data_IF_092241972947
#
_entry.id   IF_092241972947
#
_cell.length_a   1.000
_cell.length_b   1.000
_cell.length_c   1.000
_cell.angle_alpha   90.00
_cell.angle_beta   90.00
_cell.angle_gamma   90.00
#
_symmetry.space_group_name_H-M   'P 1'
#
loop_
_entity.id
_entity.type
_entity.pdbx_description
1 polymer ?
#
# COMPACT_ATOMS: atom_id res chain seq x y z
N UNK A 1 -15.90 -13.32 17.56
CA UNK A 1 -14.85 -14.12 16.72
C UNK A 1 -14.62 -14.52 15.45
N UNK A 2 -15.78 -14.88 14.91
CA UNK A 2 -16.08 -15.52 13.65
C UNK A 2 -16.42 -14.31 12.74
N UNK A 3 -16.89 -13.10 12.75
CA UNK A 3 -16.79 -12.28 12.13
C UNK A 3 -15.72 -11.10 12.00
N UNK A 4 -14.97 -10.88 12.64
CA UNK A 4 -13.47 -10.26 12.81
C UNK A 4 -12.28 -11.07 11.84
N UNK A 5 -12.40 -12.63 12.08
CA UNK A 5 -12.02 -12.87 11.05
C UNK A 5 -12.14 -13.36 9.39
N UNK A 6 -13.68 -13.21 9.21
CA UNK A 6 -14.06 -12.40 8.16
C UNK A 6 -13.95 -11.27 7.43
N UNK A 7 -13.48 -10.09 8.07
CA UNK A 7 -13.13 -9.13 7.57
C UNK A 7 -11.34 -9.20 7.28
N UNK A 8 -10.58 -10.23 8.21
CA UNK A 8 -9.20 -10.21 7.48
C UNK A 8 -9.17 -10.98 6.04
N UNK A 9 -10.08 -11.93 5.72
CA UNK A 9 -9.78 -12.72 4.92
C UNK A 9 -10.74 -11.97 3.35
N UNK A 10 -11.91 -10.94 3.92
CA UNK A 10 -12.03 -9.81 2.60
C UNK A 10 -11.06 -8.76 2.56
N UNK A 11 -9.78 -8.38 2.99
CA UNK A 11 -9.18 -7.92 3.01
C UNK A 11 -8.01 -8.57 1.45
N UNK A 12 -8.00 -9.75 1.79
CA UNK A 12 -7.67 -10.66 0.22
C UNK A 12 -8.89 -10.38 -0.78
N UNK A 13 -9.79 -9.97 -0.83
CA UNK A 13 -10.29 -10.03 -1.93
C UNK A 13 -10.89 -8.77 -2.69
N UNK A 14 -10.34 -7.40 -2.32
CA UNK A 14 -10.12 -6.16 -2.91
C UNK A 14 -8.66 -6.25 -3.41
N UNK A 15 -8.32 -5.64 -4.59
CA UNK A 15 -7.02 -5.21 -4.85
C UNK A 15 -7.80 -3.34 -4.36
N UNK A 16 -6.91 -3.39 -3.63
CA UNK A 16 -6.99 -1.65 -2.88
C UNK A 16 -5.98 -1.51 -4.44
N UNK A 17 -6.29 -1.00 -5.47
CA UNK A 17 -5.61 0.00 -6.21
C UNK A 17 -5.18 0.91 -5.27
N UNK A 18 -3.76 0.45 -4.87
CA UNK A 18 -3.25 1.84 -4.04
C UNK A 18 -3.01 2.54 -5.12
N UNK A 19 -4.20 3.58 -5.40
CA UNK A 19 -3.35 4.94 -5.92
C UNK A 19 -1.94 5.31 -5.94
N UNK A 20 -0.87 5.83 -6.49
CA UNK A 20 0.42 5.90 -6.71
C UNK A 20 0.45 6.61 -5.68
N UNK A 21 0.85 6.63 -4.45
CA UNK A 21 0.91 7.82 -3.44
C UNK A 21 2.16 8.34 -3.79
N UNK A 22 2.23 9.26 -4.22
CA UNK A 22 3.41 10.69 -4.60
C UNK A 22 4.56 10.26 -4.15
N UNK A 23 5.38 9.53 -5.12
CA UNK A 23 6.61 9.06 -4.54
C UNK A 23 7.48 9.86 -3.44
N UNK A 24 7.09 11.24 -3.59
CA UNK A 24 7.71 12.25 -2.31
C UNK A 24 7.79 11.79 -1.11
N UNK A 25 6.63 10.74 -0.66
CA UNK A 25 6.60 10.33 0.94
C UNK A 25 7.30 9.18 1.49
N UNK A 26 7.53 8.63 0.69
CA UNK A 26 8.45 7.37 0.88
C UNK A 26 10.04 8.06 1.35
N UNK A 27 10.63 9.33 1.34
CA UNK A 27 11.24 9.71 1.55
C UNK A 27 11.64 9.34 3.27
N UNK A 28 13.23 8.95 3.75
CA UNK A 28 13.21 8.77 5.21
C UNK A 28 13.09 10.62 5.96
N UNK A 29 12.90 10.85 7.35
CA UNK A 29 12.72 12.19 7.53
C UNK A 29 13.82 13.35 7.30
N UNK A 30 14.83 12.50 7.29
CA UNK A 30 16.36 13.35 7.11
C UNK A 30 16.39 13.88 6.09
N UNK A 31 15.52 13.43 4.72
CA UNK A 31 16.36 13.96 3.46
C UNK A 31 14.51 14.84 3.03
N UNK A 32 13.68 15.75 4.25
CA UNK A 32 12.67 16.60 4.17
C UNK A 32 13.19 18.24 3.62
N UNK A 33 13.37 18.40 2.12
CA UNK A 33 13.98 19.74 2.19
C UNK A 33 13.02 20.74 2.98
N UNK A 34 13.56 21.64 3.09
CA UNK A 34 13.22 22.69 4.14
C UNK A 34 12.10 23.64 2.61
N UNK A 35 10.65 23.75 2.55
CA UNK A 35 9.97 23.84 1.77
C UNK A 35 10.04 25.31 1.15
N UNK A 36 10.94 26.37 2.33
CA UNK A 36 10.69 27.60 1.56
C UNK A 36 11.74 27.94 0.98
N UNK A 37 12.54 26.69 0.54
CA UNK A 37 13.12 27.60 -1.03
C UNK A 37 12.67 26.89 -2.09
N UNK A 38 12.85 28.25 -2.88
CA UNK A 38 11.99 28.39 -3.47
C UNK A 38 12.37 27.62 -5.03
N UNK A 39 11.99 26.48 -5.49
CA UNK A 39 12.50 26.00 -6.27
C UNK A 39 12.51 26.34 -7.96
N UNK A 40 13.42 27.11 -8.47
CA UNK A 40 14.02 27.39 -9.63
C UNK A 40 14.05 25.78 -10.22
N UNK A 41 13.12 25.78 -11.19
CA UNK A 41 13.27 24.73 -12.39
C UNK A 41 14.68 24.44 -12.39
N UNK A 42 15.50 23.82 -12.33
CA UNK A 42 16.94 23.56 -12.87
C UNK A 42 16.29 23.04 -13.79
N UNK A 43 16.56 23.52 -15.14
CA UNK A 43 16.17 22.84 -16.54
C UNK A 43 16.71 21.32 -16.29
N UNK A 44 15.79 20.69 -16.64
CA UNK A 44 16.35 19.08 -16.44
C UNK A 44 17.57 18.76 -18.02
N UNK A 45 18.48 18.91 -17.60
CA UNK A 45 20.21 18.72 -18.36
C UNK A 45 19.34 17.85 -19.26
N UNK A 46 19.54 17.99 -20.71
CA UNK A 46 18.95 16.44 -21.66
C UNK A 46 19.98 15.80 -21.53
N UNK A 47 19.82 13.99 -21.31
CA UNK A 47 20.38 13.20 -21.12
C UNK A 47 21.69 13.13 -22.07
N UNK A 48 22.70 13.55 -21.44
CA UNK A 48 24.42 13.20 -22.26
C UNK A 48 24.46 12.69 -23.75
N UNK A 49 24.39 13.00 -24.74
CA UNK A 49 24.59 12.19 -25.68
C UNK A 49 25.29 10.72 -25.71
N UNK A 50 26.08 10.47 -24.76
CA UNK A 50 26.65 9.55 -24.08
C UNK A 50 26.11 8.72 -23.66
N UNK A 51 25.01 9.27 -23.24
CA UNK A 51 24.21 8.31 -22.20
C UNK A 51 22.56 8.16 -22.77
N UNK A 52 22.42 8.48 -23.84
CA UNK A 52 21.07 8.39 -25.29
C UNK A 52 20.96 7.01 -25.35
N UNK A 53 19.98 6.59 -25.46
CA UNK A 53 19.92 5.08 -26.07
C UNK A 53 20.33 4.58 -27.68
N UNK A 54 20.90 3.66 -27.42
CA UNK A 54 21.57 2.96 -28.75
C UNK A 54 23.31 3.31 -28.71
N UNK A 55 23.71 3.78 -27.41
CA UNK A 55 24.82 4.12 -27.30
C UNK A 55 25.90 2.86 -26.78
N UNK A 56 26.13 2.44 -27.44
CA UNK A 56 27.18 1.13 -27.22
C UNK A 56 27.87 1.59 -25.64
N UNK A 57 28.72 2.82 -26.19
CA UNK A 57 29.54 2.75 -24.56
C UNK A 57 28.75 3.12 -23.38
N UNK A 58 27.64 3.38 -23.36
CA UNK A 58 26.90 4.09 -22.01
C UNK A 58 27.12 3.51 -20.95
N UNK A 59 27.36 1.89 -20.69
CA UNK A 59 27.88 1.26 -19.83
C UNK A 59 29.12 1.95 -19.27
N UNK A 60 30.42 1.70 -20.35
CA UNK A 60 31.34 1.99 -19.86
C UNK A 60 31.73 3.40 -19.58
N UNK A 61 31.32 4.56 -20.30
CA UNK A 61 30.95 6.18 -19.74
C UNK A 61 30.50 6.06 -18.41
N UNK A 62 29.34 5.05 -17.82
CA UNK A 62 28.32 5.79 -16.62
C UNK A 62 29.47 4.48 -15.23
N UNK A 63 30.31 3.90 -16.09
CA UNK A 63 30.69 2.65 -15.16
C UNK A 63 32.06 4.06 -14.39
N UNK A 64 33.11 4.59 -15.21
CA UNK A 64 34.02 5.91 -15.26
C UNK A 64 33.49 7.07 -14.61
N UNK A 65 32.15 7.32 -14.53
CA UNK A 65 31.95 8.69 -13.83
C UNK A 65 31.49 8.05 -12.50
N UNK A 66 30.09 7.40 -12.58
CA UNK A 66 29.83 7.32 -11.29
C UNK A 66 30.08 5.74 -10.16
N UNK A 67 31.54 5.26 -10.55
CA UNK A 67 32.10 4.07 -10.00
C UNK A 67 31.64 2.49 -10.48
N UNK A 68 32.23 1.70 -10.46
CA UNK A 68 31.95 -0.07 -10.93
C UNK A 68 31.10 -0.27 -10.34
N UNK A 69 30.08 0.11 -9.24
CA UNK A 69 28.91 -0.32 -8.51
C UNK A 69 27.97 0.26 -8.34
N UNK A 70 27.58 1.20 -9.60
CA UNK A 70 26.63 1.85 -9.53
C UNK A 70 25.25 1.18 -10.96
N UNK A 71 23.88 1.04 -10.22
CA UNK A 71 22.87 0.08 -11.10
C UNK A 71 22.55 1.33 -11.89
N UNK A 72 23.15 1.41 -13.44
CA UNK A 72 22.58 2.70 -14.40
C UNK A 72 21.25 2.51 -15.05
N UNK A 73 20.85 1.03 -14.93
CA UNK A 73 20.00 0.65 -15.42
C UNK A 73 18.45 1.21 -14.39
N UNK A 74 18.66 0.86 -13.36
CA UNK A 74 17.71 1.23 -12.11
C UNK A 74 17.76 2.81 -12.02
N UNK A 75 18.93 3.31 -12.11
CA UNK A 75 18.97 5.06 -12.02
C UNK A 75 18.00 5.49 -12.97
N UNK A 76 18.44 5.06 -14.52
CA UNK A 76 17.24 5.22 -15.67
C UNK A 76 15.97 5.31 -15.36
N UNK A 77 15.51 4.09 -14.50
CA UNK A 77 14.21 3.97 -14.29
C UNK A 77 13.70 4.79 -13.47
N UNK A 78 14.30 5.35 -11.82
CA UNK A 78 13.97 6.33 -11.12
C UNK A 78 13.68 7.29 -11.85
N UNK A 79 14.20 8.13 -12.90
CA UNK A 79 14.49 9.41 -13.85
C UNK A 79 13.43 9.06 -14.72
N UNK A 80 12.31 8.27 -14.85
CA UNK A 80 11.16 7.84 -15.82
C UNK A 80 12.03 7.82 -17.06
N UNK A 81 13.22 7.51 -17.50
CA UNK A 81 13.69 6.80 -18.55
C UNK A 81 13.38 5.42 -18.50
N UNK A 82 12.14 4.95 -19.06
CA UNK A 82 11.79 3.75 -19.07
C UNK A 82 12.62 2.81 -20.14
N UNK A 83 12.34 3.37 -21.28
CA UNK A 83 13.20 2.69 -22.55
C UNK A 83 14.19 2.38 -22.31
N UNK A 84 15.69 3.50 -21.90
CA UNK A 84 16.65 3.66 -21.85
C UNK A 84 16.88 2.31 -20.04
N UNK A 85 16.48 2.21 -19.12
CA UNK A 85 16.41 1.31 -18.12
C UNK A 85 16.31 -0.07 -18.93
N UNK A 86 14.89 -0.47 -19.67
CA UNK A 86 14.86 -1.59 -20.96
C UNK A 86 16.23 -2.31 -20.69
N UNK A 87 16.87 -0.87 -22.13
CA UNK A 87 18.09 -1.35 -22.96
C UNK A 87 19.00 -1.64 -22.41
N UNK A 88 19.50 -0.97 -21.28
CA UNK A 88 20.48 -1.28 -20.42
C UNK A 88 20.21 -2.64 -19.30
N UNK A 89 19.33 -2.71 -19.17
CA UNK A 89 18.58 -3.98 -18.29
C UNK A 89 18.84 -5.51 -18.95
N UNK A 90 18.46 -5.34 -20.37
CA UNK A 90 18.23 -6.23 -20.92
C UNK A 90 19.68 -7.50 -20.98
N UNK A 91 20.68 -6.78 -21.06
CA UNK A 91 21.66 -7.58 -21.57
C UNK A 91 22.25 -8.20 -20.02
N UNK A 92 22.15 -7.72 -19.23
CA UNK A 92 22.61 -8.02 -17.79
C UNK A 92 21.27 -9.39 -17.57
N UNK A 93 20.34 -9.04 -18.03
CA UNK A 93 18.97 -9.82 -17.67
C UNK A 93 19.55 -11.31 -18.64
N UNK A 94 19.69 -11.26 -19.98
CA UNK A 94 19.97 -12.33 -20.79
C UNK A 94 21.16 -13.32 -19.82
N UNK A 95 21.93 -12.32 -19.03
CA UNK A 95 23.01 -13.08 -18.03
C UNK A 95 23.00 -13.63 -16.92
N UNK A 96 21.36 -13.62 -16.92
CA UNK A 96 20.91 -14.18 -15.35
C UNK A 96 20.75 -12.97 -14.23
N UNK A 97 21.71 -11.71 -14.64
CA UNK A 97 21.27 -10.56 -13.27
C UNK A 97 19.70 -10.31 -12.94
N UNK A 98 19.22 -11.24 -11.87
CA UNK A 98 18.56 -11.22 -11.09
C UNK A 98 17.53 -9.62 -10.80
N UNK A 99 18.58 -8.69 -10.66
CA UNK A 99 17.90 -7.11 -10.57
C UNK A 99 17.85 -6.89 -11.97
N UNK A 100 18.12 -6.99 -12.78
CA UNK A 100 17.86 -6.16 -14.44
C UNK A 100 16.82 -7.83 -14.79
N UNK A 101 16.27 -8.25 -14.60
CA UNK A 101 15.27 -9.73 -14.53
C UNK A 101 14.16 -8.80 -14.00
N UNK A 102 14.39 -8.58 -12.45
CA UNK A 102 12.84 -7.74 -11.65
C UNK A 102 12.90 -6.80 -12.49
N UNK A 103 13.77 -5.78 -13.09
CA UNK A 103 13.35 -4.16 -13.36
C UNK A 103 12.68 -4.52 -14.63
N UNK A 104 13.37 -5.22 -15.75
CA UNK A 104 12.37 -5.60 -16.83
C UNK A 104 10.68 -6.21 -16.44
N UNK A 105 10.77 -7.05 -15.68
CA UNK A 105 9.73 -7.89 -15.04
C UNK A 105 8.44 -6.37 -14.42
N UNK A 106 9.25 -5.22 -13.66
CA UNK A 106 8.04 -4.50 -13.50
C UNK A 106 7.80 -3.14 -14.45
N UNK A 107 8.71 -3.20 -15.39
CA UNK A 107 8.47 -1.91 -16.07
C UNK A 107 7.42 -2.35 -17.26
N UNK A 108 7.26 -4.13 -17.42
CA UNK A 108 6.13 -4.76 -18.47
C UNK A 108 4.89 -5.07 -17.40
N UNK A 109 4.72 -4.71 -16.17
CA UNK A 109 3.94 -5.24 -15.26
C UNK A 109 3.27 -3.89 -15.43
N UNK A 110 3.91 -2.80 -15.13
CA UNK A 110 3.23 -1.28 -15.05
C UNK A 110 2.95 -0.99 -16.51
N UNK A 111 3.66 -1.16 -17.30
CA UNK A 111 3.55 -0.81 -18.83
C UNK A 111 4.36 0.54 -18.71
N UNK A 112 5.58 0.86 -18.68
CA UNK A 112 5.69 1.94 -18.46
C UNK A 112 7.56 1.89 -19.80
N UNK A 113 6.63 3.43 -20.43
CA UNK A 113 7.15 3.25 -21.45
C UNK A 113 7.38 1.93 -22.84
N UNK A 114 6.58 1.06 -22.14
CA UNK A 114 6.14 -0.03 -23.14
C UNK A 114 4.51 -0.63 -23.46
N UNK A 115 4.14 -0.99 -23.91
CA UNK A 115 2.63 -1.46 -23.74
C UNK A 115 2.86 -2.48 -22.15
N UNK A 116 1.66 -2.52 -21.51
CA UNK A 116 1.90 -3.99 -20.26
C UNK A 116 1.48 -4.78 -21.04
N UNK A 117 2.54 -5.69 -20.39
CA UNK A 117 2.19 -7.17 -20.71
C UNK A 117 2.83 -8.08 -19.72
N UNK A 118 1.51 -8.16 -18.71
CA UNK A 118 1.81 -9.25 -17.79
C UNK A 118 2.03 -10.73 -17.60
N UNK A 119 1.85 -11.09 -18.92
CA UNK A 119 2.63 -12.17 -19.50
C UNK A 119 4.15 -12.15 -19.24
N UNK A 120 4.83 -11.42 -19.89
CA UNK A 120 6.26 -10.96 -20.22
C UNK A 120 6.58 -11.05 -18.73
N UNK A 121 6.18 -9.85 -18.12
CA UNK A 121 6.54 -9.57 -16.35
C UNK A 121 6.32 -10.78 -15.68
N UNK A 122 5.41 -12.22 -15.72
CA UNK A 122 5.84 -13.04 -15.13
C UNK A 122 6.49 -13.65 -15.73
N UNK A 123 6.89 -14.21 -16.95
CA UNK A 123 8.11 -14.81 -16.99
C UNK A 123 9.19 -14.46 -16.84
N UNK A 124 9.34 -12.94 -16.95
CA UNK A 124 11.10 -12.44 -15.92
C UNK A 124 10.92 -12.19 -14.91
N UNK A 125 9.97 -12.17 -13.93
CA UNK A 125 10.31 -12.18 -12.63
C UNK A 125 10.11 -13.93 -12.49
N UNK A 126 9.26 -14.81 -12.65
CA UNK A 126 9.78 -16.23 -12.79
C UNK A 126 11.64 -16.47 -12.99
N UNK A 127 11.88 -16.51 -14.10
CA UNK A 127 13.60 -15.81 -14.50
C UNK A 127 13.98 -15.52 -12.99
N UNK A 128 13.95 -14.45 -12.64
CA UNK A 128 14.63 -13.89 -11.36
C UNK A 128 14.21 -14.75 -10.02
N UNK A 129 13.42 -15.17 -10.22
CA UNK A 129 12.74 -15.50 -8.53
C UNK A 129 13.54 -17.28 -8.85
N UNK A 130 13.90 -17.78 -9.97
CA UNK A 130 14.63 -18.80 -10.21
C UNK A 130 16.26 -18.52 -9.72
N UNK A 131 16.80 -17.29 -9.98
CA UNK A 131 18.02 -17.03 -9.03
C UNK A 131 18.09 -15.91 -7.99
N UNK A 132 16.90 -16.39 -7.20
CA UNK A 132 17.08 -16.12 -5.91
C UNK A 132 16.80 -14.93 -6.08
N UNK A 133 15.95 -14.17 -6.93
CA UNK A 133 15.68 -12.44 -6.02
C UNK A 133 14.37 -12.87 -5.53
N UNK A 134 13.81 -12.34 -3.80
CA UNK A 134 12.95 -12.18 -3.24
C UNK A 134 11.76 -11.18 -3.62
N UNK A 135 12.27 -9.74 -4.08
CA UNK A 135 11.09 -9.18 -4.58
C UNK A 135 10.36 -9.72 -5.77
N UNK A 136 11.50 -10.41 -6.96
CA UNK A 136 10.50 -11.17 -7.95
C UNK A 136 9.70 -12.44 -7.58
N UNK A 137 10.46 -13.10 -6.88
CA UNK A 137 9.59 -14.06 -6.15
C UNK A 137 8.12 -13.70 -5.58
N UNK A 138 8.28 -12.54 -4.46
CA UNK A 138 6.76 -12.48 -3.97
C UNK A 138 5.97 -11.61 -5.14
N UNK A 139 6.70 -10.58 -6.08
CA UNK A 139 5.89 -10.57 -7.37
C UNK A 139 5.15 -11.64 -8.09
N UNK A 140 5.89 -12.66 -8.32
CA UNK A 140 5.06 -13.92 -8.96
C UNK A 140 4.10 -14.32 -7.97
N UNK A 141 4.71 -14.21 -6.74
CA UNK A 141 3.63 -15.01 -6.10
C UNK A 141 2.11 -14.22 -5.79
N UNK A 142 1.86 -12.88 -5.91
CA UNK A 142 0.82 -11.50 -5.52
C UNK A 142 0.33 -11.96 -7.48
N UNK A 143 1.10 -12.67 -8.41
CA UNK A 143 0.68 -12.59 -9.74
C UNK A 143 -0.17 -14.32 -9.84
N UNK A 144 0.36 -15.54 -9.28
CA UNK A 144 -0.26 -16.32 -9.41
C UNK A 144 -1.65 -16.75 -7.82
N UNK A 145 -2.02 -15.52 -7.05
CA UNK A 145 -2.31 -14.99 -5.75
C UNK A 145 -3.82 -14.65 -6.84
N UNK A 146 -3.23 -13.78 -7.53
CA UNK A 146 -4.48 -13.05 -8.02
C UNK A 146 -5.28 -13.55 -9.56
N UNK A 147 -4.08 -14.51 -9.99
CA UNK A 147 -4.28 -14.68 -11.85
C UNK A 147 -4.02 -13.73 -12.69
N UNK A 148 -3.26 -12.89 -12.38
CA UNK A 148 -2.57 -11.37 -13.24
C UNK A 148 -1.94 -12.20 -13.90
N UNK A 149 -1.89 -11.98 -15.29
CA UNK A 149 -0.57 -12.30 -15.90
C UNK A 149 -0.11 -13.98 -16.66
N UNK A 150 -0.60 -14.73 -15.35
CA UNK A 150 -0.54 -16.02 -15.33
C UNK A 150 -1.57 -16.82 -14.81
N UNK A 151 -2.30 -18.09 -14.84
CA UNK A 151 -2.94 -18.59 -14.67
C UNK A 151 -3.52 -18.91 -12.48
N UNK A 152 -4.67 -18.55 -12.16
CA UNK A 152 -4.53 -18.47 -11.05
C UNK A 152 -4.25 -19.59 -9.96
N UNK A 153 -3.15 -19.47 -8.82
CA UNK A 153 -2.58 -20.58 -8.60
C UNK A 153 -2.53 -20.12 -6.91
N UNK A 154 -3.34 -20.66 -6.29
CA UNK A 154 -3.14 -19.85 -4.83
C UNK A 154 -1.97 -20.85 -3.93
N UNK A 155 -1.86 -22.62 -4.55
CA UNK A 155 -1.05 -22.80 -3.75
C UNK A 155 0.21 -22.68 -3.90
N UNK A 156 0.50 -22.67 -5.16
CA UNK A 156 2.01 -22.11 -5.95
C UNK A 156 2.19 -20.39 -5.24
N UNK A 157 1.21 -19.62 -5.38
CA UNK A 157 1.50 -18.69 -4.74
C UNK A 157 1.91 -18.47 -3.06
N UNK A 158 1.69 -19.56 -2.01
CA UNK A 158 2.07 -19.74 -0.94
C UNK A 158 2.98 -20.37 -0.63
N UNK A 159 3.51 -21.46 -1.88
CA UNK A 159 4.87 -22.08 -1.82
C UNK A 159 5.69 -20.73 -2.67
N UNK A 160 5.50 -19.62 -2.96
CA UNK A 160 6.45 -18.65 -3.22
C UNK A 160 6.27 -17.49 -2.13
N UNK A 161 5.36 -17.34 -1.72
CA UNK A 161 5.26 -16.43 -0.30
C UNK A 161 6.28 -17.18 1.05
N UNK A 162 6.35 -18.48 1.15
CA UNK A 162 7.25 -18.85 1.97
C UNK A 162 8.65 -18.86 1.71
N UNK A 163 9.07 -18.85 -0.28
CA UNK A 163 10.27 -19.03 -0.18
C UNK A 163 10.85 -17.69 -0.15
N UNK A 164 9.73 -16.44 -0.42
CA UNK A 164 10.39 -15.21 -0.23
C UNK A 164 10.58 -14.69 0.86
N UNK A 165 9.70 -15.07 1.99
CA UNK A 165 10.09 -14.83 3.36
C UNK A 165 10.93 -15.26 3.87
N UNK A 166 11.61 -16.39 3.43
CA UNK A 166 12.55 -17.19 4.32
C UNK A 166 14.13 -16.68 3.35
N UNK A 167 13.90 -15.61 2.11
CA UNK A 167 14.97 -14.72 1.80
C UNK A 167 14.74 -13.67 2.22
N UNK A 168 13.90 -13.22 3.73
CA UNK A 168 13.80 -12.09 4.06
C UNK A 168 12.75 -10.64 3.49
N UNK A 169 12.23 -11.01 2.85
CA UNK A 169 11.22 -10.18 2.02
C UNK A 169 9.79 -10.05 2.84
N UNK A 170 9.68 -9.04 3.73
CA UNK A 170 8.63 -8.80 4.72
C UNK A 170 7.10 -8.07 4.02
N UNK A 171 6.91 -7.93 2.87
CA UNK A 171 5.61 -8.15 2.23
C UNK A 171 4.94 -10.08 2.56
N UNK A 172 6.09 -10.68 2.00
CA UNK A 172 6.05 -11.95 1.97
C UNK A 172 5.42 -12.68 3.09
N UNK A 173 6.94 -12.40 4.55
CA UNK A 173 6.32 -12.61 5.72
C UNK A 173 5.13 -12.19 6.39
N UNK A 174 4.20 -11.26 5.99
CA UNK A 174 3.10 -10.83 6.17
C UNK A 174 2.17 -11.43 5.47
N UNK A 175 2.41 -11.68 4.32
CA UNK A 175 1.60 -12.80 3.22
C UNK A 175 0.89 -13.72 3.87
N UNK A 176 2.70 -14.16 3.92
CA UNK A 176 2.37 -15.54 4.73
C UNK A 176 1.88 -16.01 6.29
N UNK A 177 2.29 -14.84 6.96
CA UNK A 177 1.72 -14.60 8.09
C UNK A 177 0.09 -14.92 8.04
N UNK A 178 -0.75 -14.14 7.12
CA UNK A 178 -2.39 -13.75 6.61
C UNK A 178 -2.77 -15.49 6.06
N UNK A 179 -1.69 -16.38 5.50
CA UNK A 179 -2.21 -17.57 5.21
C UNK A 179 -2.35 -18.52 6.07
N UNK A 180 -1.03 -18.01 7.44
CA UNK A 180 -1.17 -18.86 9.04
C UNK A 180 -2.47 -18.54 9.49
N UNK A 181 -3.31 -17.48 9.13
CA UNK A 181 -4.09 -17.13 10.18
C UNK A 181 -5.57 -17.45 9.52
N UNK A 182 -5.62 -17.87 7.75
CA UNK A 182 -6.28 -18.13 7.63
C UNK A 182 -6.80 -20.07 7.41
N UNK A 183 -5.24 -20.59 7.18
CA UNK A 183 -5.17 -22.24 7.43
C UNK A 183 -5.53 -22.32 5.62
N UNK A 184 -5.13 -21.63 4.86
CA UNK A 184 -5.58 -21.98 3.32
C UNK A 184 -3.82 -22.41 2.84
N UNK A 185 -3.55 -23.20 2.08
CA UNK A 185 -2.50 -23.76 1.87
C UNK A 185 -1.52 -24.11 2.65
N UNK A 186 -1.30 -23.40 3.56
CA UNK A 186 -0.29 -23.68 4.64
C UNK A 186 -1.28 -24.41 5.82
N UNK A 187 -0.67 -24.78 7.00
CA UNK A 187 -1.02 -25.29 8.30
C UNK A 187 -1.51 -24.28 9.38
N UNK A 188 -2.83 -23.71 9.79
CA UNK A 188 -3.29 -22.60 10.59
C UNK A 188 -2.31 -22.58 11.99
N UNK A 189 -1.35 -21.58 12.32
CA UNK A 189 -1.10 -21.39 12.86
C UNK A 189 -0.39 -19.59 13.59
N UNK A 190 -1.48 -19.56 14.76
CA UNK A 190 -1.81 -18.08 14.97
C UNK A 190 -0.33 -17.55 15.87
N UNK A 191 0.45 -18.38 16.34
CA UNK A 191 2.05 -18.38 16.73
C UNK A 191 2.85 -17.99 15.99
N UNK A 192 2.80 -18.47 15.08
CA UNK A 192 3.58 -18.63 13.48
C UNK A 192 3.28 -17.06 13.02
N UNK A 193 1.78 -16.63 12.14
CA UNK A 193 1.51 -15.54 12.20
C UNK A 193 1.65 -14.56 13.21
N UNK A 194 1.40 -14.43 13.89
CA UNK A 194 1.69 -13.40 14.90
C UNK A 194 3.24 -13.05 14.71
N UNK A 195 4.16 -13.62 14.98
CA UNK A 195 6.01 -13.88 14.73
C UNK A 195 5.88 -12.58 13.14
N UNK A 196 5.29 -13.86 12.13
CA UNK A 196 5.62 -12.86 10.69
C UNK A 196 5.09 -11.89 10.45
N UNK A 197 4.14 -11.48 11.18
CA UNK A 197 2.90 -10.24 10.92
C UNK A 197 4.35 -9.38 11.80
N UNK A 198 4.00 -9.57 12.97
CA UNK A 198 5.14 -8.69 14.16
C UNK A 198 6.50 -8.51 13.59
N UNK A 199 7.02 -9.36 13.03
CA UNK A 199 8.29 -8.86 11.80
C UNK A 199 8.12 -8.10 10.96
N UNK A 200 7.16 -8.09 10.45
CA UNK A 200 6.56 -6.82 9.46
C UNK A 200 6.29 -5.58 9.59
N UNK A 201 5.62 -5.22 11.30
CA UNK A 201 5.15 -4.42 11.54
C UNK A 201 5.91 -3.58 12.33
N UNK A 202 7.13 -4.02 12.62
CA UNK A 202 8.55 -4.15 13.16
C UNK A 202 9.57 -2.88 12.09
N UNK A 203 9.27 -3.79 10.62
CA UNK A 203 9.79 -2.59 9.78
C UNK A 203 8.95 -1.87 9.09
N UNK A 204 7.88 -1.31 10.11
CA UNK A 204 6.58 0.00 9.58
C UNK A 204 5.76 -0.47 8.54
N UNK A 205 6.01 -1.31 8.10
CA UNK A 205 4.33 -1.72 7.27
C UNK A 205 3.20 -1.47 8.16
N UNK A 206 2.39 -0.81 7.85
CA UNK A 206 1.17 -0.02 8.25
C UNK A 206 -0.05 -1.18 8.54
N UNK A 207 -0.19 -1.80 7.21
CA UNK A 207 -1.15 -3.21 7.17
C UNK A 207 -0.63 -4.08 8.16
N UNK A 208 0.55 -4.56 8.11
CA UNK A 208 1.31 -5.27 9.11
C UNK A 208 0.75 -4.67 10.72
N UNK A 209 1.24 -3.57 10.99
CA UNK A 209 1.14 -2.57 11.92
C UNK A 209 -0.50 -3.06 13.08
N UNK A 210 -1.50 -2.57 11.74
CA UNK A 210 -2.66 -2.79 12.21
C UNK A 210 -3.35 -4.36 12.08
N UNK A 211 -2.86 -5.07 11.81
CA UNK A 211 -3.15 -6.05 12.21
C UNK A 211 -2.68 -6.73 13.03
N UNK A 212 -0.72 -6.71 13.78
CA UNK A 212 -0.27 -7.10 14.98
C UNK A 212 -0.94 -6.65 16.00
N UNK A 213 -1.49 -5.58 15.89
CA UNK A 213 -2.34 -4.18 16.88
C UNK A 213 -3.91 -5.43 17.28
N UNK A 214 -4.41 -6.05 16.38
CA UNK A 214 -5.44 -6.10 16.72
C UNK A 214 -4.88 -7.32 17.45
N UNK A 215 -4.00 -8.56 16.35
CA UNK A 215 -3.54 -9.40 17.45
C UNK A 215 -3.06 -9.55 19.21
N UNK A 216 -2.71 -8.49 19.57
CA UNK A 216 -2.02 -7.96 20.81
C UNK A 216 -3.28 -7.34 21.04
N UNK A 217 -4.32 -6.99 20.70
CA UNK A 217 -5.43 -6.66 21.38
C UNK A 217 -6.06 -7.73 22.11
N UNK A 218 -6.29 -8.82 20.77
CA UNK A 218 -7.18 -10.13 20.98
C UNK A 218 -6.56 -11.23 21.74
N UNK A 219 -4.54 -11.31 21.68
CA UNK A 219 -4.13 -12.44 22.16
C UNK A 219 -4.52 -13.30 20.84
N UNK A 220 -4.31 -12.92 20.12
CA UNK A 220 -4.26 -14.18 18.79
C UNK A 220 -2.99 -14.67 18.54
N UNK A 221 -2.56 -15.59 18.89
CA UNK A 221 -1.02 -16.13 18.91
C UNK A 221 0.34 -15.27 19.55
N UNK A 222 -0.40 -14.28 20.27
CA UNK A 222 0.67 -13.61 21.20
C UNK A 222 -0.62 -13.30 22.64
N UNK A 223 0.85 -13.05 23.59
CA UNK A 223 -0.36 -12.80 24.73
C UNK A 223 -0.76 -11.36 24.86
N UNK A 224 -2.01 -10.76 25.08
CA UNK A 224 -2.40 -9.76 25.23
C UNK A 224 -2.23 -8.59 25.17
N UNK A 225 -1.95 -7.41 24.65
CA UNK A 225 -1.05 -5.93 25.58
C UNK A 225 -1.88 -5.15 24.70
N UNK A 226 -2.65 -4.26 25.79
CA UNK A 226 -3.21 -2.91 24.87
C UNK A 226 -2.58 -2.40 24.90
N UNK A 227 -1.64 -2.22 25.31
CA UNK A 227 -0.31 -0.88 25.66
C UNK A 227 0.33 -0.83 24.17
N UNK A 228 1.06 -2.07 23.66
CA UNK A 228 1.75 -2.04 22.77
C UNK A 228 1.06 -2.60 21.45
N UNK A 229 -0.45 -2.66 21.22
CA UNK A 229 -1.59 -2.67 20.51
C UNK A 229 -1.98 -1.03 20.13
N UNK A 230 -2.22 -0.15 21.05
CA UNK A 230 -2.28 1.43 20.80
C UNK A 230 -1.09 1.88 19.95
N UNK A 231 0.08 0.91 20.57
CA UNK A 231 1.40 2.07 19.80
C UNK A 231 1.44 1.63 18.11
N UNK A 232 0.75 0.25 18.21
CA UNK A 232 0.71 -0.15 16.45
C UNK A 232 -0.29 0.32 15.99
N UNK A 233 -1.53 0.35 16.45
CA UNK A 233 -2.76 1.40 15.69
C UNK A 233 -2.05 3.04 15.50
N UNK A 234 -1.34 3.74 16.25
CA UNK A 234 -1.10 5.07 16.36
C UNK A 234 -0.08 5.03 14.90
N UNK A 235 0.84 4.13 14.82
CA UNK A 235 2.25 4.13 13.79
C UNK A 235 1.11 3.67 12.87
N UNK A 236 0.19 2.96 12.25
CA UNK A 236 -0.76 2.83 11.06
C UNK A 236 -1.17 4.08 10.74
N UNK A 237 -2.01 4.52 11.93
CA UNK A 237 -2.91 5.90 11.96
C UNK A 237 -1.89 7.22 11.37
N UNK A 238 -0.93 7.10 11.72
CA UNK A 238 0.10 8.05 11.79
C UNK A 238 0.67 7.68 10.30
N UNK A 239 0.75 6.47 9.62
CA UNK A 239 0.79 6.38 7.96
C UNK A 239 -0.02 6.82 7.64
N UNK A 240 -1.46 7.08 7.50
CA UNK A 240 -2.86 7.17 7.28
C UNK A 240 -4.21 6.17 6.76
N UNK A 241 -3.65 5.01 7.66
CA UNK A 241 -4.47 3.59 7.61
C UNK A 241 -5.56 3.88 8.32
N UNK A 242 -7.06 4.28 7.43
CA UNK A 242 -8.16 4.82 8.37
C UNK A 242 -8.57 3.91 9.13
N UNK A 243 -8.55 2.65 8.74
CA UNK A 243 -9.07 2.05 9.68
C UNK A 243 -8.19 1.67 11.57
N UNK A 244 -7.00 2.25 10.97
CA UNK A 244 -5.95 2.06 12.37
C UNK A 244 -6.48 3.64 13.18
N UNK A 245 -6.70 4.65 12.29
CA UNK A 245 -7.18 5.86 13.14
C UNK A 245 -8.55 5.61 13.90
N UNK A 246 -9.52 4.85 12.83
CA UNK A 246 -11.13 4.87 13.68
C UNK A 246 -10.31 4.07 15.05
N UNK A 247 -9.50 2.66 15.17
CA UNK A 247 -9.27 1.94 16.38
C UNK A 247 -8.39 2.71 17.31
N UNK A 248 -7.61 3.49 16.99
CA UNK A 248 -6.57 4.51 18.07
C UNK A 248 -7.13 5.46 18.73
N UNK A 249 -8.33 5.78 17.39
CA UNK A 249 -9.39 6.84 18.37
C UNK A 249 -10.13 6.41 19.58
N UNK A 250 -10.57 4.70 18.95
CA UNK A 250 -11.62 4.56 19.85
C UNK A 250 -11.19 3.88 21.10
N UNK A 251 -9.13 3.65 21.24
CA UNK A 251 -8.14 3.45 22.25
C UNK A 251 -8.44 4.36 22.96
N UNK A 252 -8.41 5.76 22.18
CA UNK A 252 -7.94 7.18 23.29
C UNK A 252 -9.45 7.66 24.02
N UNK A 253 -10.43 7.14 23.28
CA UNK A 253 -11.56 8.17 23.59
C UNK A 253 -11.91 6.61 25.05
N UNK A 254 -11.71 5.58 24.84
CA UNK A 254 -12.04 4.76 26.19
C UNK A 254 -11.30 5.31 27.08
N UNK A 255 -9.65 5.27 27.12
CA UNK A 255 -8.51 4.78 27.99
C UNK A 255 -8.45 3.49 28.03
N UNK A 256 -8.34 2.88 26.48
CA UNK A 256 -7.96 1.23 26.73
C UNK A 256 -6.82 0.70 26.46
N UNK A 257 -5.61 1.13 26.57
CA UNK A 257 -4.21 0.81 26.26
C UNK A 257 -3.22 1.87 26.65
N UNK A 258 -4.15 3.20 27.11
CA UNK A 258 -3.58 4.43 26.69
C UNK A 258 -4.19 5.19 27.67
N UNK A 259 -3.61 6.26 28.15
CA UNK A 259 -4.45 7.38 28.60
C UNK A 259 -5.85 8.47 28.06
N UNK A 260 -6.92 8.07 28.65
CA UNK A 260 -7.98 8.68 27.53
C UNK A 260 -7.95 9.98 27.24
N UNK A 261 -8.08 10.71 26.35
CA UNK A 261 -8.20 11.82 25.50
C UNK A 261 -9.33 11.64 24.34
N UNK A 262 -9.90 12.32 24.95
CA UNK A 262 -11.21 13.00 24.37
C UNK A 262 -10.78 13.95 22.73
N UNK A 263 -10.19 14.85 23.36
CA UNK A 263 -9.52 15.85 22.10
C UNK A 263 -8.94 14.94 21.24
N UNK A 264 -7.92 14.07 22.01
CA UNK A 264 -7.16 13.48 20.26
C UNK A 264 -8.03 12.58 19.64
N UNK A 265 -9.37 12.16 20.14
CA UNK A 265 -9.67 10.74 19.51
C UNK A 265 -10.43 11.73 18.48
N UNK A 266 -11.27 12.84 18.66
CA UNK A 266 -11.75 13.50 17.86
C UNK A 266 -11.14 14.21 16.83
N UNK A 267 -10.05 14.11 16.94
CA UNK A 267 -8.99 14.62 16.08
C UNK A 267 -8.48 13.39 15.29
N UNK A 268 -8.50 12.17 15.42
CA UNK A 268 -8.34 10.72 14.69
C UNK A 268 -9.62 10.44 14.29
N UNK A 269 -10.75 10.39 14.47
CA UNK A 269 -11.91 9.87 14.08
C UNK A 269 -12.31 11.02 12.99
N UNK A 270 -12.04 12.39 13.45
CA UNK A 270 -12.31 13.47 12.08
C UNK A 270 -11.51 13.71 10.77
N UNK A 271 -10.02 12.89 11.44
CA UNK A 271 -9.54 12.29 9.97
C UNK A 271 -9.88 11.18 9.31
N UNK A 272 -9.90 10.49 9.93
CA UNK A 272 -10.65 8.95 9.44
C UNK A 272 -12.51 9.44 8.79
N UNK A 273 -12.69 10.57 9.42
CA UNK A 273 -14.39 10.78 8.60
C UNK A 273 -14.13 11.91 7.04
N UNK A 274 -13.32 12.53 7.40
CA UNK A 274 -12.90 13.37 6.07
C UNK A 274 -11.95 12.26 5.10
N UNK A 275 -11.36 11.15 5.05
CA UNK A 275 -11.38 9.96 4.16
C UNK A 275 -12.13 9.59 3.61
N UNK A 276 -13.35 9.74 4.08
CA UNK A 276 -14.70 8.91 3.63
C UNK A 276 -14.89 7.67 4.53
N UNK A 277 -14.30 7.15 5.93
CA UNK A 277 -14.41 5.98 5.90
C UNK A 277 -16.23 6.11 7.53
N UNK A 278 -16.63 5.46 7.26
CA UNK A 278 -17.84 5.30 7.24
C UNK A 278 -18.70 5.36 8.37
N UNK A 279 -17.94 4.25 9.30
CA UNK A 279 -17.41 4.24 11.03
C UNK A 279 -16.92 5.53 11.50
N UNK A 280 -16.03 6.21 11.32
CA UNK A 280 -15.49 6.93 11.42
C UNK A 280 -16.35 8.47 11.57
N UNK A 281 -17.02 8.29 10.07
CA UNK A 281 -17.80 9.58 10.46
C UNK A 281 -19.46 9.62 11.21
N UNK A 282 -19.78 8.23 11.09
CA UNK A 282 -20.36 8.42 12.23
C UNK A 282 -20.06 8.24 13.71
N UNK A 283 -19.09 8.15 13.96
CA UNK A 283 -18.35 8.42 15.60
C UNK A 283 -18.03 9.62 15.24
N UNK A 284 -17.59 10.37 14.62
CA UNK A 284 -17.11 11.58 14.62
C UNK A 284 -18.35 12.25 14.75
N UNK A 285 -19.65 12.63 14.04
CA UNK A 285 -21.15 13.07 14.25
C UNK A 285 -21.67 12.78 15.66
N UNK A 286 -21.14 12.25 16.31
CA UNK A 286 -22.02 11.79 17.47
C UNK A 286 -21.09 12.48 18.64
N UNK A 287 -19.62 12.58 18.34
CA UNK A 287 -18.91 13.78 19.34
C UNK A 287 -19.40 15.60 18.94
N UNK A 288 -19.48 15.44 17.97
CA UNK A 288 -20.06 16.58 17.42
C UNK A 288 -21.48 17.32 17.52
N UNK A 289 -21.62 16.24 17.97
CA UNK A 289 -23.47 16.38 18.35
C UNK A 289 -23.73 16.46 19.83
N UNK A 290 -22.43 15.79 20.51
CA UNK A 290 -22.52 16.28 21.98
C UNK A 290 -21.84 17.05 22.75
N UNK A 291 -21.04 17.35 21.67
CA UNK A 291 -20.05 18.48 22.26
C UNK A 291 -18.54 17.86 23.11
N UNK A 292 -18.12 16.79 22.69
CA UNK A 292 -17.19 15.49 23.63
C UNK A 292 -15.72 15.27 22.69
N UNK A 293 -14.89 16.49 23.32
CA UNK A 293 -13.64 16.40 23.00
C UNK A 293 -13.69 17.43 21.85
N UNK A 294 -14.73 17.61 21.15
CA UNK A 294 -14.36 18.97 20.25
C UNK A 294 -15.81 20.14 20.29
N UNK A 295 -16.09 20.72 19.86
CA UNK A 295 -17.02 21.76 20.03
C UNK A 295 -18.22 21.41 19.40
N UNK A 296 -19.15 21.17 20.00
CA UNK A 296 -20.67 21.33 19.70
C UNK A 296 -20.99 21.62 18.35
N UNK A 297 -21.10 21.33 16.88
CA UNK A 297 -21.18 21.32 15.63
C UNK A 297 -22.36 20.19 15.33
N UNK A 298 -23.80 20.70 15.45
CA UNK A 298 -24.74 19.36 15.00
C UNK A 298 -25.02 19.70 13.31
N UNK A 299 -25.04 20.69 12.73
CA UNK A 299 -25.02 21.14 11.25
C UNK A 299 -23.97 19.96 11.24
N UNK A 300 -22.69 20.23 11.09
CA UNK A 300 -21.40 19.45 10.83
C UNK A 300 -22.10 17.93 11.30
N UNK A 301 -22.47 17.78 12.29
CA UNK A 301 -22.87 16.49 12.88
C UNK A 301 -24.03 15.53 11.87
N UNK A 302 -24.73 16.68 11.65
CA UNK A 302 -25.54 16.10 10.53
C UNK A 302 -24.94 15.52 8.45
N UNK A 303 -24.17 16.26 8.31
CA UNK A 303 -23.22 15.62 7.37
C UNK A 303 -22.91 14.64 7.49
N UNK A 304 -21.72 14.61 7.71
CA UNK A 304 -21.12 13.25 8.28
C UNK A 304 -22.17 12.27 8.51
N UNK A 305 -23.26 12.42 9.44
CA UNK A 305 -24.38 11.69 9.41
C UNK A 305 -25.02 11.01 8.24
N UNK A 306 -25.00 12.08 7.50
CA UNK A 306 -25.97 11.62 5.79
C UNK A 306 -24.89 10.78 5.43
N UNK A 307 -23.42 10.97 5.31
CA UNK A 307 -22.25 10.54 4.97
C UNK A 307 -22.09 9.12 5.17
N UNK A 308 -22.07 8.55 5.94
CA UNK A 308 -22.08 7.27 7.28
C UNK A 308 -23.25 6.87 6.38
N UNK A 309 -24.47 7.13 6.48
CA UNK A 309 -25.67 6.80 6.38
C UNK A 309 -26.02 5.97 4.52
N UNK A 310 -25.52 7.34 3.67
CA UNK A 310 -25.26 7.18 2.07
C UNK A 310 -24.23 5.76 2.36
N UNK A 311 -23.38 4.97 3.02
CA UNK A 311 -22.58 4.09 2.57
C UNK A 311 -23.02 2.51 3.85
N UNK A 312 -24.68 2.79 4.12
CA UNK A 312 -25.15 1.82 4.62
C UNK A 312 -24.87 1.76 6.05
N UNK A 313 -24.80 2.72 6.96
CA UNK A 313 -24.66 2.80 8.48
C UNK A 313 -25.24 3.16 9.04
N UNK A 314 -26.53 2.16 9.51
CA UNK A 314 -27.18 2.58 10.50
C UNK A 314 -27.26 2.93 11.90
N UNK A 315 -27.80 4.30 12.13
CA UNK A 315 -27.74 4.27 13.84
C UNK A 315 -29.07 5.41 14.19
N UNK A 316 -29.44 4.78 14.50
CA UNK A 316 -31.02 5.16 14.69
C UNK A 316 -31.26 6.11 16.15
N UNK A 317 -30.09 5.91 17.03
CA UNK A 317 -30.04 6.90 18.20
C UNK A 317 -29.36 8.11 17.65
N UNK A 318 -28.25 7.96 17.19
CA UNK A 318 -27.71 9.31 16.32
C UNK A 318 -29.06 10.04 15.54
N UNK A 319 -29.55 9.28 14.67
CA UNK A 319 -30.67 9.66 13.62
C UNK A 319 -32.13 10.27 14.80
N UNK A 320 -32.47 9.77 16.24
CA UNK A 320 -33.46 10.42 16.35
C UNK A 320 -32.95 11.31 17.49
N UNK A 321 -31.66 11.72 17.83
CA UNK A 321 -31.35 13.16 18.03
C UNK A 321 -31.42 13.88 17.39
N UNK A 322 -30.83 13.99 16.22
CA UNK A 322 -30.47 14.91 14.42
C UNK A 322 -32.33 15.35 14.18
N UNK A 323 -33.20 14.04 14.09
CA UNK A 323 -34.57 14.44 14.01
C UNK A 323 -35.02 15.67 14.81
N UNK A 324 -34.58 16.59 15.90
CA UNK A 324 -34.87 17.09 17.00
C UNK A 324 -34.08 18.59 16.35
N UNK A 325 -33.26 18.31 15.66
CA UNK A 325 -32.55 19.78 14.66
C UNK A 325 -33.50 20.27 13.74
N UNK A 326 -33.52 21.76 13.65
CA UNK A 326 -34.15 22.29 13.00
C UNK A 326 -33.79 21.71 11.20
N UNK A 327 -34.89 22.24 10.31
CA UNK A 327 -34.83 21.62 8.98
C UNK A 327 -34.52 22.30 7.92
N UNK A 328 -34.00 23.34 8.49
CA UNK A 328 -33.02 24.20 7.23
C UNK A 328 -31.71 23.80 7.93
N UNK A 329 -31.32 23.14 8.68
CA UNK A 329 -29.95 23.18 9.39
C UNK A 329 -29.97 21.73 8.92
N UNK A 330 -30.68 20.80 9.05
CA UNK A 330 -30.44 19.16 8.52
C UNK A 330 -30.52 19.14 6.79
N UNK A 331 -31.48 20.73 6.14
CA UNK A 331 -31.13 20.28 4.41
C UNK A 331 -29.92 20.88 4.12
N UNK A 332 -28.95 22.32 5.03
CA UNK A 332 -27.73 22.29 4.80
C UNK A 332 -26.90 21.40 4.81
N UNK A 333 -26.78 20.71 6.08
CA UNK A 333 -26.09 19.84 6.08
C UNK A 333 -26.07 18.50 5.08
N UNK A 334 -26.95 18.34 4.67
CA UNK A 334 -27.42 17.18 3.31
C UNK A 334 -27.09 17.50 1.69
N UNK A 335 -26.81 19.45 1.48
CA UNK A 335 -26.75 20.09 0.82
C UNK A 335 -24.85 19.78 0.99
N UNK A 336 -24.43 20.00 1.85
CA UNK A 336 -22.89 19.64 1.98
C UNK A 336 -22.39 18.57 2.31
N UNK A 337 -23.18 17.28 2.49
CA UNK A 337 -22.87 16.00 2.26
C UNK A 337 -23.07 15.82 0.55
N UNK A 338 -23.97 16.42 -0.19
CA UNK A 338 -23.91 16.11 -1.57
C UNK A 338 -22.98 16.78 -2.42
N UNK A 339 -22.29 17.86 -1.95
CA UNK A 339 -21.18 18.33 -2.65
C UNK A 339 -20.07 18.10 -2.26
N UNK A 340 -19.87 17.11 -1.04
CA UNK A 340 -18.48 16.48 -0.03
C UNK A 340 -17.72 16.13 -1.63
N UNK A 341 -16.65 15.93 -1.10
CA UNK A 341 -15.47 15.91 -2.57
C UNK A 341 -14.97 14.38 -2.63
N UNK A 342 -15.46 13.55 -3.17
CA UNK A 342 -15.11 12.82 -3.97
C UNK A 342 -14.14 13.07 -4.29
N UNK A 343 -12.77 12.40 -4.21
CA UNK A 343 -11.79 12.73 -4.98
C UNK A 343 -12.02 12.53 -7.15
N UNK A 344 -12.15 13.28 -7.36
CA UNK A 344 -11.86 13.12 -8.53
C UNK A 344 -11.08 12.15 -9.64
N UNK A 345 -11.45 11.54 -9.76
CA UNK A 345 -10.57 10.14 -10.23
C UNK A 345 -9.73 11.21 -11.48
N UNK A 346 -8.02 11.47 -11.00
CA UNK A 346 -7.00 11.82 -11.82
C UNK A 346 -7.49 11.15 -13.16
N UNK A 347 -7.93 11.74 -14.56
CA UNK A 347 -7.84 11.59 -15.76
C UNK A 347 -6.25 11.52 -15.93
N UNK A 348 -5.76 10.57 -15.55
CA UNK A 348 -4.22 10.26 -16.28
C UNK A 348 -5.08 10.28 -18.00
N UNK A 349 -4.34 11.45 -18.40
CA UNK A 349 -4.25 11.53 -19.99
C UNK A 349 -3.48 10.25 -20.81
N UNK A 350 -4.46 9.93 -21.18
CA UNK A 350 -4.11 8.21 -22.37
C UNK A 350 -2.69 9.13 -22.74
N UNK A 351 -1.54 8.94 -22.63
CA UNK A 351 -0.50 9.08 -23.48
C UNK A 351 -0.32 7.98 -24.81
N UNK A 352 -0.24 8.22 -25.71
CA UNK A 352 -0.25 7.40 -26.73
C UNK A 352 0.33 7.10 -26.43
N UNK A 353 0.90 5.03 -26.99
CA UNK A 353 1.40 4.15 -26.33
C UNK A 353 2.76 4.63 -27.42
N UNK A 354 3.70 4.17 -26.81
CA UNK A 354 5.42 4.55 -27.67
C UNK A 354 5.20 2.92 -28.36
N UNK A 355 6.03 3.68 -29.35
CA UNK A 355 6.33 2.23 -30.36
C UNK A 355 6.95 0.93 -29.78
N UNK A 356 6.15 -0.39 -30.13
CA UNK A 356 6.99 -1.31 -28.72
C UNK A 356 8.18 -1.85 -29.31
N UNK A 357 8.71 -1.82 -28.38
CA UNK A 357 10.30 -2.22 -28.95
C UNK A 357 10.17 -4.22 -28.49
N UNK A 358 10.51 -4.61 -29.37
CA UNK A 358 10.57 -6.26 -29.39
C UNK A 358 11.57 -7.14 -28.44
N UNK A 359 11.04 -6.95 -27.39
CA UNK A 359 12.07 -7.29 -25.95
C UNK A 359 11.96 -9.34 -25.95
N UNK A 360 13.02 -9.88 -26.04
CA UNK A 360 12.77 -11.37 -26.13
C UNK A 360 12.23 -12.12 -24.90
N UNK A 361 11.81 -13.17 -24.70
CA UNK A 361 11.22 -14.16 -23.91
C UNK A 361 12.70 -14.31 -23.12
N UNK A 362 13.23 -14.73 -21.57
CA UNK A 362 13.87 -15.45 -21.33
C UNK A 362 13.86 -16.45 -21.32
N UNK A 363 15.33 -17.21 -22.29
CA UNK A 363 15.03 -18.30 -22.58
C UNK A 363 15.16 -19.68 -21.67
N UNK A 364 13.82 -20.55 -22.07
CA UNK A 364 14.24 -21.84 -21.00
C UNK A 364 15.23 -22.24 -20.80
N UNK A 365 15.73 -21.95 -19.52
CA UNK A 365 16.71 -22.60 -18.54
C UNK A 365 17.14 -24.59 -18.62
N UNK A 366 17.69 -24.63 -18.88
CA UNK A 366 18.14 -26.30 -18.65
C UNK A 366 17.31 -26.97 -17.82
N UNK A 367 16.04 -27.92 -18.86
CA UNK A 367 15.40 -28.97 -17.68
C UNK A 367 16.30 -28.90 -16.74
N UNK A 368 16.39 -29.07 -15.70
CA UNK A 368 16.84 -30.42 -14.97
C UNK A 368 16.73 -31.62 -14.63
N UNK A 369 17.49 -32.71 -15.21
CA UNK A 369 17.25 -33.92 -15.23
C UNK A 369 17.57 -34.58 -14.43
#
# INVERSE_FOLDING_TARGET
>A
MKWRLALLAAALASPALAQPAEIEDLRPPEMRFDDNLGYQELPISPVPPELQVGNPDAIDIASEIFGENVDIAYGAYQRGYYLTALELALPRAEQGDRTAQTLIGQIYAEGLGVAQDKKKAASWYDAASRNGDPLATFALAMMYQTGDGVAKDRKRAADLFLRAADAGNLMAKYNLGLLHIEGSYVEPNLVKAAALIGEAAAAGIPEAQYDYGSMLMEGAGVAPNPAAAAEQFRLAAEAGLAAAQVDYATMLYLGKGVTQDRVAAAQWYGRAAESGNAVAQNRYAKLLAAGEGIERDVETAAMFRALARRQGLTDPQLDSLLAKVPADVIARAEERARLWPLPLPTRVAEAKPPATVDVPEPADGPAAQ
#
